data_IF_250494870420
#
_entry.id   IF_250494870420
#
_cell.length_a   1.000
_cell.length_b   1.000
_cell.length_c   1.000
_cell.angle_alpha   90.00
_cell.angle_beta   90.00
_cell.angle_gamma   90.00
#
_symmetry.space_group_name_H-M   'P 1'
#
loop_
_entity.id
_entity.type
_entity.pdbx_description
1 polymer ?
#
# COMPACT_ATOMS: atom_id res chain seq x y z
N UNK A 1 3.94 29.19 19.19
CA UNK A 1 4.73 29.75 18.35
C UNK A 1 4.34 29.78 16.76
N UNK A 2 3.43 28.85 16.36
CA UNK A 2 2.66 29.39 14.73
C UNK A 2 1.35 28.04 14.68
N UNK A 3 0.29 28.61 14.43
CA UNK A 3 -0.79 27.52 14.28
C UNK A 3 -0.73 27.51 12.93
N UNK A 4 -1.34 25.79 12.82
CA UNK A 4 -1.83 25.74 11.35
C UNK A 4 -3.18 25.80 11.10
N UNK A 5 -3.99 26.46 10.50
CA UNK A 5 -5.60 26.26 10.48
C UNK A 5 -6.03 25.60 9.48
N UNK A 6 -6.46 24.47 9.88
CA UNK A 6 -6.95 23.47 8.95
C UNK A 6 -8.60 24.24 8.90
N UNK A 7 -8.64 24.10 7.10
CA UNK A 7 -10.28 25.01 6.91
C UNK A 7 -10.59 24.20 5.29
N UNK A 8 -11.89 24.19 5.24
CA UNK A 8 -12.42 23.79 3.62
C UNK A 8 -12.13 25.26 2.92
N UNK A 9 -12.14 26.34 3.49
CA UNK A 9 -12.05 27.47 2.20
C UNK A 9 -11.26 28.67 3.19
N UNK A 10 -10.71 29.24 2.35
CA UNK A 10 -10.01 30.51 3.12
C UNK A 10 -10.22 31.23 3.94
N UNK A 11 -9.53 31.61 5.05
CA UNK A 11 -9.65 32.39 5.92
C UNK A 11 -9.57 33.57 5.19
N UNK A 12 -10.70 34.34 6.02
CA UNK A 12 -10.08 36.22 6.25
C UNK A 12 -8.99 36.56 6.98
N UNK A 13 -8.90 37.58 6.45
CA UNK A 13 -7.74 38.78 7.05
C UNK A 13 -7.93 38.93 8.77
N UNK A 14 -9.28 39.07 9.22
CA UNK A 14 -10.09 38.88 10.04
C UNK A 14 -10.08 37.99 11.07
N UNK A 15 -10.04 36.49 10.63
CA UNK A 15 -10.50 35.40 11.29
C UNK A 15 -8.36 35.38 11.69
N UNK A 16 -7.73 35.56 10.83
CA UNK A 16 -6.31 35.05 11.31
C UNK A 16 -6.11 36.58 12.00
N UNK A 17 -6.24 37.74 12.09
CA UNK A 17 -5.56 38.03 13.24
C UNK A 17 -6.69 38.18 14.77
N UNK A 18 -7.79 37.74 14.39
CA UNK A 18 -8.55 37.30 15.98
C UNK A 18 -8.04 36.32 16.36
N UNK A 19 -7.46 35.14 15.33
CA UNK A 19 -6.16 33.96 15.85
C UNK A 19 -4.79 34.69 16.56
N UNK A 20 -4.43 35.19 16.00
CA UNK A 20 -3.52 36.40 16.44
C UNK A 20 -3.39 37.12 17.99
N UNK A 21 -4.36 37.60 17.63
CA UNK A 21 -5.05 38.89 19.41
C UNK A 21 -5.05 37.34 20.51
N UNK A 22 -5.88 36.25 20.22
CA UNK A 22 -6.58 35.50 21.31
C UNK A 22 -5.41 34.34 21.68
N UNK A 23 -4.32 34.32 20.63
CA UNK A 23 -3.25 33.14 20.73
C UNK A 23 -1.75 33.48 20.99
N UNK A 24 -1.95 35.16 21.03
CA UNK A 24 -0.69 35.63 21.33
C UNK A 24 0.67 35.43 20.46
N UNK A 25 0.03 35.68 18.96
CA UNK A 25 1.20 35.30 17.96
C UNK A 25 0.89 35.96 16.77
N UNK A 26 2.28 36.11 16.53
CA UNK A 26 2.59 36.72 15.20
C UNK A 26 1.41 36.56 14.23
N UNK A 27 0.78 37.72 13.60
CA UNK A 27 -0.43 37.32 12.44
C UNK A 27 0.38 36.00 11.48
N UNK A 28 1.34 36.35 10.92
CA UNK A 28 2.13 35.39 9.71
C UNK A 28 2.14 34.22 9.98
N UNK A 29 2.28 34.23 11.93
CA UNK A 29 2.32 32.87 12.47
C UNK A 29 1.39 31.98 12.35
N UNK A 30 -0.33 32.56 11.88
CA UNK A 30 -1.39 31.91 11.78
C UNK A 30 -1.13 31.23 9.92
N UNK A 31 -1.02 30.24 9.89
CA UNK A 31 -0.82 29.28 8.75
C UNK A 31 -1.77 29.31 8.57
N UNK A 32 -2.47 28.78 7.10
CA UNK A 32 -3.77 28.59 6.74
C UNK A 32 -3.43 26.91 5.93
N UNK A 33 -4.14 25.93 6.11
CA UNK A 33 -4.14 24.62 5.47
C UNK A 33 -5.81 24.15 4.64
N UNK A 34 -5.80 24.78 3.80
CA UNK A 34 -6.84 24.38 3.33
C UNK A 34 -6.53 22.92 2.71
N UNK A 35 -7.94 22.22 2.62
CA UNK A 35 -8.40 21.19 2.22
C UNK A 35 -7.69 21.16 0.51
N UNK A 36 -6.94 19.82 0.32
CA UNK A 36 -5.94 19.64 -1.18
C UNK A 36 -7.04 18.29 -2.14
N UNK A 37 -6.49 18.58 -3.17
CA UNK A 37 -6.81 17.34 -4.14
C UNK A 37 -6.38 15.99 -3.95
N UNK A 38 -4.68 16.09 -3.71
CA UNK A 38 -4.38 15.03 -3.42
C UNK A 38 -2.85 15.69 -2.34
N UNK A 39 -2.85 14.56 -1.58
CA UNK A 39 -1.61 14.41 -0.40
C UNK A 39 -0.44 15.41 -0.46
N UNK A 40 0.39 14.95 -2.15
CA UNK A 40 1.47 15.82 -2.85
C UNK A 40 1.65 17.24 -2.70
N UNK A 41 0.00 18.09 -3.02
CA UNK A 41 -0.20 19.50 -3.08
C UNK A 41 -0.18 19.91 -2.01
N UNK A 42 0.00 19.03 -0.16
CA UNK A 42 0.33 19.79 0.72
C UNK A 42 1.22 20.43 1.35
N UNK A 43 2.58 19.78 0.62
CA UNK A 43 3.90 20.86 1.20
C UNK A 43 3.76 21.88 0.33
N UNK A 44 3.71 21.93 -1.37
CA UNK A 44 3.42 23.24 -1.81
C UNK A 44 2.39 24.04 -1.31
N UNK A 45 1.16 24.04 -0.89
CA UNK A 45 0.26 24.95 -0.17
C UNK A 45 0.94 25.48 0.98
N UNK A 46 1.58 24.51 2.19
CA UNK A 46 2.40 25.33 2.92
C UNK A 46 3.59 25.61 2.45
N UNK A 47 4.39 25.80 1.59
CA UNK A 47 5.20 26.14 1.33
C UNK A 47 4.88 27.87 0.72
N UNK A 48 4.00 27.92 0.56
CA UNK A 48 2.88 29.35 -0.31
C UNK A 48 2.77 30.00 1.37
N UNK A 49 2.12 29.65 2.11
CA UNK A 49 2.19 30.17 3.33
C UNK A 49 3.12 30.43 4.24
N UNK A 50 4.00 30.50 3.95
CA UNK A 50 6.00 30.45 4.17
C UNK A 50 6.26 30.12 5.03
N UNK A 51 5.41 28.77 5.56
CA UNK A 51 4.85 28.01 6.65
C UNK A 51 7.09 27.41 7.03
N UNK A 52 7.84 27.32 6.08
CA UNK A 52 9.37 26.70 6.10
C UNK A 52 9.85 27.77 6.47
N UNK A 53 9.77 29.43 6.10
CA UNK A 53 10.12 30.27 6.43
C UNK A 53 10.28 30.75 8.08
N UNK A 54 8.68 30.62 8.64
CA UNK A 54 8.52 31.14 9.92
C UNK A 54 9.31 30.04 10.61
N UNK A 55 9.07 28.70 10.81
CA UNK A 55 9.74 27.53 11.38
C UNK A 55 11.44 28.25 11.46
N UNK A 56 12.11 28.65 10.36
CA UNK A 56 13.61 28.63 9.97
C UNK A 56 13.95 29.59 11.15
N UNK A 57 13.25 30.72 10.74
CA UNK A 57 13.31 32.21 11.55
C UNK A 57 13.18 31.54 12.70
N UNK A 58 12.31 31.23 13.47
CA UNK A 58 11.87 31.39 14.86
C UNK A 58 12.81 30.06 15.54
N UNK A 59 13.55 29.22 14.87
CA UNK A 59 14.58 28.54 15.23
C UNK A 59 16.13 28.77 15.13
N UNK A 60 16.05 30.05 14.50
CA UNK A 60 17.14 30.92 13.73
C UNK A 60 18.47 30.04 13.05
N UNK A 61 17.81 29.10 12.22
CA UNK A 61 18.33 28.37 11.47
C UNK A 61 18.71 28.84 9.90
N UNK A 62 19.59 28.47 9.38
CA UNK A 62 20.27 29.51 8.47
C UNK A 62 20.07 27.82 7.03
N UNK A 63 19.07 28.13 6.34
CA UNK A 63 18.77 27.13 4.79
C UNK A 63 19.11 27.76 3.81
N UNK A 64 19.26 26.86 2.93
CA UNK A 64 19.00 27.13 1.37
C UNK A 64 17.63 27.01 1.24
N UNK A 65 17.20 28.11 0.00
CA UNK A 65 16.18 27.90 -0.31
C UNK A 65 15.31 26.87 -0.50
N UNK A 66 13.83 26.51 -0.67
CA UNK A 66 13.61 25.06 -0.40
C UNK A 66 13.09 24.29 -2.02
N UNK A 67 13.89 23.43 -2.33
CA UNK A 67 13.45 22.79 -3.56
C UNK A 67 12.00 22.01 -3.70
N UNK A 68 11.30 22.29 -4.35
CA UNK A 68 10.40 21.13 -4.37
C UNK A 68 10.46 21.44 -5.88
N UNK A 69 10.87 21.02 -6.70
CA UNK A 69 10.86 20.31 -7.94
C UNK A 69 10.47 18.86 -7.94
N UNK A 70 10.52 17.88 -7.37
CA UNK A 70 10.00 16.53 -7.21
C UNK A 70 8.33 16.51 -6.66
N UNK A 71 8.33 17.28 -5.88
CA UNK A 71 7.00 17.57 -5.08
C UNK A 71 6.13 18.08 -6.85
N UNK A 72 6.75 19.34 -7.42
CA UNK A 72 5.87 19.98 -8.39
C UNK A 72 5.69 18.90 -9.43
N UNK A 73 6.69 18.11 -9.70
CA UNK A 73 6.53 16.98 -10.72
C UNK A 73 5.77 16.15 -10.51
N UNK A 74 5.27 15.41 -9.07
CA UNK A 74 4.13 14.45 -8.95
C UNK A 74 3.41 15.32 -8.73
N UNK A 75 2.80 16.40 -8.56
CA UNK A 75 1.07 17.01 -8.61
C UNK A 75 1.00 17.20 -9.97
N UNK A 76 1.98 17.59 -10.42
CA UNK A 76 1.84 17.76 -12.02
C UNK A 76 0.82 16.54 -12.86
N UNK A 77 1.92 15.02 -12.38
CA UNK A 77 1.53 14.17 -13.33
C UNK A 77 0.72 13.17 -12.88
N UNK A 78 0.00 13.76 -11.29
CA UNK A 78 -1.14 13.31 -11.14
C UNK A 78 -2.52 14.07 -11.60
N UNK A 79 -2.11 15.20 -12.15
CA UNK A 79 -3.34 15.82 -12.86
C UNK A 79 -3.59 16.06 -14.08
N UNK A 80 -2.25 15.49 -14.51
CA UNK A 80 -2.74 14.91 -16.37
C UNK A 80 -2.22 13.52 -16.53
N UNK A 81 -3.03 12.73 -16.02
CA UNK A 81 -2.83 10.90 -16.22
C UNK A 81 -3.61 10.50 -17.63
N UNK A 82 -2.83 9.36 -18.19
CA UNK A 82 -3.75 9.11 -19.52
C UNK A 82 -3.92 7.73 -19.56
N UNK A 83 -5.76 7.55 -18.98
CA UNK A 83 -6.49 6.32 -18.69
C UNK A 83 -6.15 5.76 -17.40
N UNK A 84 -6.50 4.04 -17.62
CA UNK A 84 -6.61 3.63 -16.19
C UNK A 84 -6.72 1.82 -16.72
N UNK A 85 -5.70 1.55 -15.25
CA UNK A 85 -5.24 -0.08 -14.70
C UNK A 85 -6.47 -0.27 -13.83
N UNK A 86 -7.23 -0.97 -14.01
CA UNK A 86 -8.32 -1.48 -13.09
C UNK A 86 -7.34 -2.91 -12.40
N UNK A 87 -7.27 -2.76 -10.95
CA UNK A 87 -6.35 -4.25 -10.18
C UNK A 87 -7.38 -4.54 -9.45
N UNK A 88 -7.36 -5.80 -8.99
CA UNK A 88 -8.69 -6.37 -8.16
C UNK A 88 -7.43 -7.08 -6.34
N UNK A 89 -8.21 -6.59 -5.54
CA UNK A 89 -7.33 -6.53 -4.31
C UNK A 89 -8.18 -7.45 -3.67
N UNK A 90 -7.80 -9.03 -3.68
CA UNK A 90 -8.40 -10.12 -2.36
C UNK A 90 -8.06 -10.00 -1.62
N UNK A 91 -8.66 -9.30 -0.44
CA UNK A 91 -8.58 -9.02 1.26
C UNK A 91 -9.09 -9.86 2.06
N UNK A 92 -9.36 -9.79 3.15
CA UNK A 92 -9.89 -9.78 4.74
C UNK A 92 -10.48 -9.04 4.48
N UNK A 93 -10.45 -7.94 5.00
CA UNK A 93 -10.73 -6.41 5.57
C UNK A 93 -11.14 -5.12 3.90
N UNK A 94 -12.07 -5.75 3.33
CA UNK A 94 -12.44 -5.11 2.02
C UNK A 94 -13.28 -3.48 2.11
N UNK A 95 -14.00 -3.63 3.86
CA UNK A 95 -14.52 -2.10 4.07
C UNK A 95 -13.56 -1.52 4.88
N UNK A 96 -12.15 -2.06 5.92
CA UNK A 96 -11.17 -1.04 6.10
C UNK A 96 -9.75 -0.79 5.10
N UNK A 97 -10.42 0.02 4.35
CA UNK A 97 -9.53 0.15 2.97
C UNK A 97 -8.05 1.02 3.76
N UNK A 98 -7.85 1.32 4.94
CA UNK A 98 -7.04 2.01 5.64
C UNK A 98 -5.65 1.23 6.47
N UNK A 99 -6.44 -0.11 6.13
CA UNK A 99 -5.51 -1.18 6.66
C UNK A 99 -4.60 -1.87 5.31
N UNK A 100 -4.79 -1.00 4.43
CA UNK A 100 -3.50 -0.83 3.06
C UNK A 100 -3.39 -0.53 2.67
N UNK A 101 -3.15 1.00 2.99
CA UNK A 101 -2.86 2.14 2.96
C UNK A 101 -1.02 2.06 2.27
N UNK A 102 -0.79 1.54 2.83
CA UNK A 102 1.07 1.47 1.91
C UNK A 102 0.88 0.60 0.79
N UNK A 103 -0.41 -0.30 0.54
CA UNK A 103 -0.33 -1.26 -0.78
C UNK A 103 -0.94 -0.05 -1.81
N UNK A 104 -2.10 0.49 -1.30
CA UNK A 104 -2.76 1.42 -2.22
C UNK A 104 -1.81 2.47 -2.61
N UNK A 105 -0.80 3.62 -2.11
CA UNK A 105 -0.13 4.12 -2.47
C UNK A 105 0.79 3.37 -2.87
N UNK A 106 1.66 2.65 -2.92
CA UNK A 106 2.46 2.11 -3.80
C UNK A 106 1.88 1.26 -5.35
N UNK A 107 0.54 0.94 -5.31
CA UNK A 107 -0.01 0.42 -6.32
C UNK A 107 0.10 2.00 -7.39
N UNK A 108 -0.50 3.35 -6.88
CA UNK A 108 -0.54 4.55 -7.06
C UNK A 108 0.51 5.19 -7.38
N UNK A 109 2.00 5.13 -6.84
CA UNK A 109 3.27 5.50 -7.54
C UNK A 109 3.56 4.84 -8.69
N UNK A 110 3.07 3.15 -8.55
CA UNK A 110 3.70 2.72 -9.96
C UNK A 110 2.60 3.23 -10.96
N UNK A 111 1.42 3.22 -10.65
CA UNK A 111 0.29 4.25 -12.08
C UNK A 111 1.36 5.40 -12.48
N UNK A 112 1.66 6.55 -11.53
CA UNK A 112 1.52 7.86 -11.88
C UNK A 112 3.26 7.51 -12.60
N UNK A 113 4.13 6.59 -12.11
CA UNK A 113 5.35 6.38 -13.20
C UNK A 113 4.87 5.94 -14.91
N UNK A 114 3.76 5.62 -14.72
CA UNK A 114 3.36 4.77 -16.40
C UNK A 114 2.15 6.26 -16.74
N UNK A 115 1.95 7.04 -15.62
CA UNK A 115 0.89 8.06 -16.44
C UNK A 115 -0.69 7.16 -16.15
N UNK A 116 -0.57 6.49 -15.52
CA UNK A 116 -1.72 5.63 -15.20
C UNK A 116 -2.19 5.87 -14.00
N UNK A 117 -3.89 5.81 -14.01
CA UNK A 117 -4.72 6.02 -13.18
C UNK A 117 -5.00 4.98 -12.50
N UNK A 118 -5.03 4.08 -11.16
CA UNK A 118 -4.96 2.65 -10.76
C UNK A 118 -6.15 2.60 -10.30
N UNK A 119 -7.04 2.42 -10.55
CA UNK A 119 -8.76 1.99 -10.27
C UNK A 119 -8.55 0.45 -9.14
N UNK A 120 -8.89 1.03 -7.99
CA UNK A 120 -8.63 -0.72 -7.55
C UNK A 120 -10.36 -1.38 -6.95
N UNK A 121 -10.30 -2.40 -7.32
CA UNK A 121 -11.58 -3.07 -7.11
C UNK A 121 -11.16 -3.99 -6.20
N UNK A 122 -12.54 -3.56 -4.98
CA UNK A 122 -12.12 -4.48 -3.69
C UNK A 122 -12.85 -5.78 -3.29
N UNK A 123 -11.81 -7.10 -3.26
CA UNK A 123 -12.64 -8.23 -3.58
C UNK A 123 -12.81 -9.17 -1.62
N UNK A 124 -13.79 -9.29 -1.08
CA UNK A 124 -13.73 -10.30 -0.49
C UNK A 124 -13.33 -11.55 -0.22
N UNK A 125 -12.23 -12.03 -0.04
CA UNK A 125 -11.89 -13.56 -0.30
C UNK A 125 -13.00 -14.28 0.46
N UNK A 126 -13.70 -13.90 1.66
CA UNK A 126 -14.78 -14.77 1.95
C UNK A 126 -15.52 -15.09 0.59
N UNK A 127 -15.91 -14.53 0.12
CA UNK A 127 -16.98 -14.30 -0.93
C UNK A 127 -16.84 -15.02 -1.90
N UNK A 128 -15.49 -15.26 -2.30
CA UNK A 128 -15.13 -16.24 -3.49
C UNK A 128 -14.65 -17.47 -2.64
N UNK A 129 -15.10 -17.71 -1.23
CA UNK A 129 -14.80 -19.02 -1.15
C UNK A 129 -15.91 -19.73 -1.50
N UNK A 130 -17.26 -18.82 -1.48
CA UNK A 130 -18.58 -19.61 -1.53
C UNK A 130 -18.60 -19.60 -3.18
N UNK A 131 -18.40 -19.17 -3.90
CA UNK A 131 -19.10 -18.62 -5.29
C UNK A 131 -17.84 -18.70 -6.09
N UNK A 132 -16.39 -19.24 -6.38
CA UNK A 132 -15.94 -19.30 -7.41
C UNK A 132 -15.76 -20.48 -8.01
N UNK A 133 -17.02 -20.65 -9.22
CA UNK A 133 -16.85 -20.54 -10.59
C UNK A 133 -17.13 -19.97 -11.58
N UNK A 134 -19.19 -19.21 -10.51
CA UNK A 134 -19.77 -18.74 -11.93
C UNK A 134 -19.55 -17.08 -12.19
N UNK A 135 -19.13 -16.48 -10.80
CA UNK A 135 -19.37 -14.74 -11.29
C UNK A 135 -17.88 -14.65 -12.30
N UNK A 136 -17.67 -14.44 -13.33
CA UNK A 136 -16.06 -13.87 -14.04
C UNK A 136 -16.69 -12.40 -13.63
N UNK A 137 -17.41 -12.01 -13.30
CA UNK A 137 -17.81 -10.52 -12.88
C UNK A 137 -16.65 -9.77 -11.75
N UNK A 138 -16.65 -10.80 -10.78
CA UNK A 138 -15.56 -10.25 -9.84
C UNK A 138 -14.56 -10.20 -10.11
N UNK A 139 -13.60 -10.36 -11.59
CA UNK A 139 -12.25 -10.15 -12.02
C UNK A 139 -11.77 -9.68 -12.97
N UNK A 140 -13.01 -8.99 -13.30
CA UNK A 140 -13.14 -7.99 -14.63
C UNK A 140 -11.83 -6.37 -14.15
N UNK A 141 -10.71 -7.36 -14.10
CA UNK A 141 -9.57 -6.69 -13.63
C UNK A 141 -8.33 -6.84 -15.05
N UNK A 142 -7.60 -5.96 -14.49
CA UNK A 142 -6.06 -6.05 -15.53
C UNK A 142 -5.08 -6.91 -14.50
N UNK A 143 -4.78 -7.05 -13.11
CA UNK A 143 -4.28 -7.56 -12.16
C UNK A 143 -5.09 -7.95 -10.98
N UNK A 144 -4.59 -9.25 -10.42
CA UNK A 144 -5.03 -9.25 -9.29
C UNK A 144 -3.56 -9.23 -7.95
N UNK A 145 -4.00 -8.91 -6.89
CA UNK A 145 -3.10 -8.47 -5.94
C UNK A 145 -4.01 -9.21 -4.56
N UNK A 146 -2.62 -10.15 -4.16
CA UNK A 146 -3.53 -10.83 -2.75
C UNK A 146 -2.13 -9.98 -1.58
N UNK A 147 -2.81 -9.18 -1.00
CA UNK A 147 -1.83 -8.86 0.17
C UNK A 147 -1.67 -9.83 0.82
N UNK A 148 -0.56 -8.97 2.13
CA UNK A 148 -0.35 -9.86 3.86
C UNK A 148 -1.76 -10.08 4.56
N UNK A 149 -1.54 -10.71 5.27
CA UNK A 149 -2.77 -11.36 5.97
C UNK A 149 -2.09 -12.26 7.19
N UNK A 150 -3.02 -13.04 8.07
CA UNK A 150 -2.75 -13.38 9.05
C UNK A 150 -4.24 -14.50 9.30
N UNK A 151 -3.96 -15.35 10.21
CA UNK A 151 -4.75 -16.35 10.06
C UNK A 151 -5.38 -17.02 9.24
N UNK A 152 -6.35 -17.86 9.12
CA UNK A 152 -7.06 -18.87 8.20
C UNK A 152 -8.07 -18.34 7.61
N UNK A 153 -8.82 -17.31 7.79
CA UNK A 153 -9.64 -17.14 7.42
C UNK A 153 -9.57 -16.80 5.86
N UNK A 154 -10.88 -16.97 4.90
CA UNK A 154 -10.57 -16.20 3.43
C UNK A 154 -9.38 -16.74 2.78
N UNK A 155 -8.81 -17.95 3.24
CA UNK A 155 -7.54 -18.71 2.45
C UNK A 155 -7.95 -19.47 1.35
N UNK A 156 -9.05 -20.11 1.50
CA UNK A 156 -9.17 -20.41 0.47
C UNK A 156 -9.91 -20.04 -0.92
N UNK A 157 -10.49 -18.51 -0.25
CA UNK A 157 -10.91 -17.74 -1.59
C UNK A 157 -9.68 -16.96 -2.20
N UNK A 158 -8.34 -16.42 -1.03
CA UNK A 158 -7.37 -16.38 -1.79
C UNK A 158 -6.74 -17.32 -2.80
N UNK A 159 -6.36 -18.67 -2.42
CA UNK A 159 -6.15 -19.56 -3.22
C UNK A 159 -6.74 -20.03 -4.63
N UNK A 160 -8.18 -19.48 -4.64
CA UNK A 160 -9.04 -19.80 -5.89
C UNK A 160 -8.84 -18.69 -6.34
N UNK A 161 -9.32 -17.36 -6.09
CA UNK A 161 -8.25 -15.74 -6.57
C UNK A 161 -7.07 -16.23 -7.51
N UNK A 162 -6.29 -16.86 -6.95
CA UNK A 162 -4.56 -17.33 -7.68
C UNK A 162 -4.87 -17.96 -8.72
N UNK A 163 -5.74 -19.51 -8.18
CA UNK A 163 -5.87 -20.23 -10.05
C UNK A 163 -6.83 -19.42 -10.59
N UNK A 164 -7.50 -19.05 -10.47
CA UNK A 164 -8.34 -17.68 -11.47
C UNK A 164 -7.42 -16.93 -11.88
N UNK A 165 -6.36 -16.49 -11.60
CA UNK A 165 -5.23 -15.73 -12.04
C UNK A 165 -4.40 -16.35 -12.81
N UNK A 166 -3.97 -17.71 -12.26
CA UNK A 166 -3.19 -18.33 -13.01
C UNK A 166 -3.80 -19.09 -14.48
N UNK A 167 -5.07 -19.18 -14.47
CA UNK A 167 -5.51 -20.35 -15.44
C UNK A 167 -6.19 -18.88 -16.96
N UNK A 168 -6.43 -18.34 -16.16
CA UNK A 168 -7.15 -16.84 -17.22
C UNK A 168 -5.69 -15.97 -17.89
N UNK A 169 -4.51 -16.70 -17.14
CA UNK A 169 -2.99 -15.75 -17.46
C UNK A 169 -3.53 -14.01 -17.23
N UNK A 170 -4.01 -13.43 -15.73
CA UNK A 170 -4.00 -12.72 -15.34
C UNK A 170 -2.69 -11.98 -14.98
N UNK A 171 -2.38 -10.84 -15.33
CA UNK A 171 -1.06 -10.68 -13.77
C UNK A 171 -1.60 -10.35 -12.61
N UNK A 172 -0.07 -11.44 -12.00
CA UNK A 172 -0.86 -11.50 -10.07
C UNK A 172 0.65 -11.00 -9.33
N UNK A 173 0.41 -10.51 -8.63
CA UNK A 173 1.12 -10.38 -7.39
C UNK A 173 0.55 -10.60 -5.96
N UNK A 174 1.98 -11.57 -5.53
CA UNK A 174 1.38 -12.26 -3.73
C UNK A 174 2.27 -11.54 -3.30
N UNK A 175 1.68 -10.63 -1.77
CA UNK A 175 3.01 -10.07 -1.13
C UNK A 175 2.63 -10.86 0.55
N UNK A 176 3.54 -11.37 1.23
CA UNK A 176 3.72 -11.91 1.92
C UNK A 176 2.62 -13.24 1.88
N UNK A 177 1.51 -13.55 2.86
CA UNK A 177 0.49 -14.09 2.83
C UNK A 177 0.09 -14.79 1.20
N UNK A 178 0.05 -13.73 0.68
CA UNK A 178 -0.25 -13.88 -1.15
C UNK A 178 0.82 -14.75 -1.78
N UNK A 179 1.79 -14.46 -1.28
CA UNK A 179 2.64 -15.66 -1.85
C UNK A 179 2.85 -17.32 -1.32
N UNK A 180 2.81 -16.95 -0.05
CA UNK A 180 2.25 -18.48 0.57
C UNK A 180 1.08 -19.19 -0.24
N UNK A 181 0.26 -18.31 -0.29
CA UNK A 181 -1.25 -18.80 -0.74
C UNK A 181 -0.73 -19.33 -2.72
N UNK A 182 -0.08 -18.65 -3.39
CA UNK A 182 0.37 -19.29 -4.51
C UNK A 182 1.53 -20.24 -4.97
N UNK A 183 1.81 -20.18 -3.79
CA UNK A 183 2.41 -21.91 -3.53
C UNK A 183 1.73 -22.95 -2.69
N UNK A 184 0.84 -22.78 -2.36
CA UNK A 184 -0.45 -23.72 -1.76
C UNK A 184 -1.34 -24.22 -3.50
N UNK A 185 -1.96 -23.51 -3.88
CA UNK A 185 -2.19 -23.58 -4.47
C UNK A 185 -2.15 -23.97 -6.11
N UNK A 186 -0.70 -23.83 -6.28
CA UNK A 186 0.31 -24.32 -7.23
C UNK A 186 0.34 -25.91 -6.73
N UNK A 187 1.11 -26.34 -5.88
CA UNK A 187 1.12 -27.59 -5.44
C UNK A 187 -0.15 -28.22 -5.24
N UNK A 188 -1.35 -28.25 -5.00
CA UNK A 188 -2.64 -28.56 -5.15
C UNK A 188 -3.38 -28.58 -6.83
N UNK A 189 -2.96 -28.09 -7.53
CA UNK A 189 -3.74 -27.79 -8.80
C UNK A 189 -2.97 -28.15 -9.98
N UNK A 190 -1.43 -28.21 -9.96
CA UNK A 190 0.14 -28.49 -10.47
C UNK A 190 0.34 -29.47 -10.38
N UNK A 191 0.52 -29.69 -9.30
CA UNK A 191 1.76 -30.73 -8.81
C UNK A 191 0.59 -32.24 -7.89
N UNK A 192 -0.20 -32.10 -8.28
CA UNK A 192 -1.52 -33.03 -7.44
C UNK A 192 -1.13 -33.10 -6.32
N UNK A 193 -0.53 -32.33 -5.58
CA UNK A 193 -0.87 -32.63 -4.23
C UNK A 193 -2.00 -31.87 -3.02
N UNK A 194 -3.12 -32.79 -3.32
CA UNK A 194 -4.31 -32.47 -2.99
C UNK A 194 -4.38 -31.89 -1.55
N UNK A 195 -3.74 -32.03 -0.38
CA UNK A 195 -3.81 -31.86 0.84
C UNK A 195 -2.51 -30.51 1.19
N UNK A 196 -1.76 -29.93 -0.02
CA UNK A 196 -0.63 -28.87 0.33
C UNK A 196 -0.98 -28.30 1.19
N UNK A 197 -0.45 -27.43 1.95
CA UNK A 197 -1.18 -26.70 3.02
C UNK A 197 0.05 -25.71 3.64
N UNK A 198 -0.28 -24.83 4.54
CA UNK A 198 0.76 -24.36 5.68
C UNK A 198 0.24 -24.67 7.02
N UNK A 199 1.31 -25.82 7.50
CA UNK A 199 1.11 -25.24 8.99
C UNK A 199 0.53 -25.03 9.83
N UNK A 200 0.11 -23.54 9.89
CA UNK A 200 -0.39 -22.41 10.14
C UNK A 200 -2.01 -22.47 10.11
N UNK A 201 -2.10 -23.21 8.67
CA UNK A 201 -3.68 -23.55 8.76
C UNK A 201 -4.19 -24.78 9.05
N UNK A 202 -3.24 -25.52 9.12
CA UNK A 202 -3.53 -27.21 8.70
C UNK A 202 -2.19 -27.81 9.39
N UNK A 203 -2.26 -28.38 10.22
CA UNK A 203 -1.09 -28.73 11.03
C UNK A 203 -0.81 -30.23 10.75
N UNK A 204 -1.61 -30.89 10.38
CA UNK A 204 -1.92 -32.25 10.11
C UNK A 204 -1.88 -32.85 8.38
N UNK A 205 -1.47 -31.93 7.15
CA UNK A 205 -1.03 -31.93 6.14
C UNK A 205 0.20 -32.47 5.76
N UNK A 206 -0.11 -33.48 4.69
CA UNK A 206 0.84 -34.43 4.80
C UNK A 206 1.65 -33.86 3.59
N UNK A 207 1.50 -33.04 3.19
CA UNK A 207 2.32 -31.58 2.08
C UNK A 207 2.41 -30.94 2.83
N UNK A 208 2.83 -30.30 4.02
CA UNK A 208 3.52 -28.72 4.20
C UNK A 208 4.52 -28.13 3.81
N UNK A 209 3.78 -27.31 2.48
CA UNK A 209 4.82 -26.39 1.49
C UNK A 209 4.80 -25.09 2.04
N UNK A 210 4.32 -25.06 3.01
CA UNK A 210 4.80 -23.52 3.94
C UNK A 210 4.93 -23.76 5.29
N UNK A 211 6.06 -23.73 5.87
CA UNK A 211 6.05 -24.63 7.14
C UNK A 211 7.17 -23.33 8.02
N UNK A 212 7.27 -23.34 9.87
CA UNK A 212 7.73 -22.60 10.47
C UNK A 212 9.46 -22.81 9.90
N UNK A 213 10.71 -21.91 9.55
CA UNK A 213 11.87 -22.79 9.61
C UNK A 213 12.58 -22.94 11.14
N UNK A 214 13.45 -24.07 10.62
CA UNK A 214 14.20 -25.13 12.04
C UNK A 214 14.07 -24.00 13.01
N UNK A 215 14.87 -22.83 12.53
CA UNK A 215 14.92 -21.55 13.84
C UNK A 215 14.24 -21.03 14.26
N UNK A 216 13.09 -21.29 13.49
CA UNK A 216 11.76 -20.86 14.91
C UNK A 216 11.21 -21.81 15.34
N UNK A 217 11.12 -22.74 14.75
CA UNK A 217 10.50 -24.02 15.24
C UNK A 217 11.34 -24.75 16.73
N UNK A 218 12.57 -24.11 17.28
CA UNK A 218 13.21 -24.42 18.27
C UNK A 218 13.24 -22.62 19.25
N UNK A 219 12.45 -21.99 19.07
CA UNK A 219 12.49 -21.07 19.98
C UNK A 219 11.40 -21.09 20.80
N UNK A 220 11.30 -21.17 22.35
CA UNK A 220 10.32 -20.83 22.92
C UNK A 220 9.39 -20.00 23.29
N UNK A 221 9.84 -18.59 22.80
CA UNK A 221 9.07 -17.54 22.63
C UNK A 221 8.20 -17.33 21.31
N UNK A 222 7.23 -17.44 20.54
CA UNK A 222 6.80 -17.50 19.41
C UNK A 222 6.88 -15.90 19.16
N UNK A 223 6.83 -14.85 19.72
CA UNK A 223 6.70 -13.58 19.91
C UNK A 223 8.32 -13.21 19.21
N UNK A 224 9.51 -14.38 19.29
CA UNK A 224 10.77 -13.59 19.50
C UNK A 224 11.76 -13.81 18.02
N UNK A 225 11.02 -14.82 17.58
CA UNK A 225 11.67 -15.18 16.02
C UNK A 225 10.30 -14.88 14.75
N UNK A 226 9.82 -13.44 15.10
CA UNK A 226 9.29 -13.26 14.28
C UNK A 226 10.58 -12.28 13.09
N UNK A 227 10.56 -12.93 11.88
CA UNK A 227 11.59 -12.05 11.12
C UNK A 227 11.06 -10.56 10.61
N UNK A 228 11.41 -9.83 11.72
CA UNK A 228 10.87 -8.25 11.41
C UNK A 228 11.81 -7.83 10.86
N UNK A 229 11.86 -6.33 9.67
CA UNK A 229 13.02 -5.44 9.67
C UNK A 229 13.17 -5.81 8.23
N UNK A 230 15.05 -5.55 7.79
CA UNK A 230 15.34 -5.49 6.53
C UNK A 230 16.05 -7.06 6.33
N UNK A 231 16.20 -7.75 5.46
CA UNK A 231 16.65 -8.64 5.02
C UNK A 231 17.39 -8.58 3.65
N UNK A 232 17.92 -8.87 3.85
CA UNK A 232 19.35 -8.95 2.54
C UNK A 232 18.80 -10.44 1.78
N UNK A 233 17.99 -9.97 0.10
CA UNK A 233 17.51 -10.90 -0.33
C UNK A 233 18.90 -11.25 -1.75
N UNK A 234 18.97 -11.96 -1.89
CA UNK A 234 19.89 -12.10 -3.12
C UNK A 234 18.71 -13.04 -4.34
N UNK A 235 18.95 -11.99 -5.55
CA UNK A 235 17.72 -12.59 -6.45
C UNK A 235 18.59 -12.94 -7.67
N UNK A 236 18.18 -14.27 -8.12
CA UNK A 236 18.19 -14.66 -9.10
C UNK A 236 18.18 -14.31 -10.42
N UNK A 237 19.35 -14.19 -11.00
CA UNK A 237 19.86 -13.44 -12.72
C UNK A 237 19.09 -13.94 -13.26
N UNK A 238 18.38 -13.00 -14.51
CA UNK A 238 17.59 -13.68 -15.33
C UNK A 238 16.26 -13.49 -14.78
N UNK A 239 15.27 -13.70 -13.52
CA UNK A 239 14.32 -13.75 -13.26
C UNK A 239 13.56 -12.36 -13.22
N UNK A 240 12.05 -12.22 -13.28
CA UNK A 240 11.71 -11.35 -13.04
C UNK A 240 11.73 -9.91 -12.16
N UNK A 241 12.14 -10.41 -10.97
CA UNK A 241 12.61 -9.62 -9.84
C UNK A 241 13.69 -9.28 -10.15
N UNK A 242 14.61 -9.73 -10.90
CA UNK A 242 16.12 -9.13 -11.08
C UNK A 242 15.77 -7.82 -12.23
N UNK A 243 15.25 -8.24 -13.27
CA UNK A 243 14.55 -7.04 -14.13
C UNK A 243 14.03 -5.67 -13.68
N UNK A 244 13.24 -6.18 -12.46
CA UNK A 244 12.63 -5.05 -11.61
C UNK A 244 13.49 -4.35 -11.07
N UNK A 245 14.58 -4.67 -9.67
CA UNK A 245 14.89 -4.67 -9.24
C UNK A 245 16.36 -3.48 -10.09
N UNK A 246 17.01 -4.42 -10.87
CA UNK A 246 17.94 -4.44 -11.48
C UNK A 246 19.46 -4.60 -10.40
N UNK A 247 19.22 -4.79 -9.53
CA UNK A 247 20.45 -5.36 -8.31
C UNK A 247 20.35 -6.66 -8.13
N UNK A 248 21.70 -7.19 -8.05
CA UNK A 248 21.88 -8.60 -7.28
C UNK A 248 21.04 -8.48 -5.88
#
# INVERSE_FOLDING_TARGET
DIIICRSEVKLTDSIKSKISLFCDIEKEDTIEAIDVKHLYEVPLMLQKEKLDYRVLSKLKLKAKKSDLKSWKKIVNTIQHLDGKVDIGIVGKYTDLKDAYISIVESLNHGGYYFKKNINLTWINAELVEESCPQNNILFNVDGILVPYGYGARGINGKINAIKFAREKKIPFLGICLGMQCAVIEFGRNVLDLDDANSTEFDPDTGNPVIDLTREQKNAEDMGGTMRLGSYKCRLKVGSRAYKAYKKK
#
